data_IF_356736196004
#
_entry.id   IF_356736196004
#
_cell.length_a   1.000
_cell.length_b   1.000
_cell.length_c   1.000
_cell.angle_alpha   90.00
_cell.angle_beta   90.00
_cell.angle_gamma   90.00
#
_symmetry.space_group_name_H-M   'P 1'
#
loop_
_entity.id
_entity.type
_entity.pdbx_description
1 polymer ?
#
# COMPACT_ATOMS: atom_id res chain seq x y z
N UNK A 1 4.26 36.74 -15.49
CA UNK A 1 3.75 35.69 -15.34
C UNK A 1 4.99 34.45 -15.15
N UNK A 2 5.39 34.38 -14.01
CA UNK A 2 6.28 33.45 -14.01
C UNK A 2 5.79 32.13 -13.85
N UNK A 3 6.21 31.00 -14.55
CA UNK A 3 5.61 29.78 -14.20
C UNK A 3 6.67 29.23 -13.10
N UNK A 4 6.03 28.30 -12.45
CA UNK A 4 6.48 28.30 -10.84
C UNK A 4 7.94 27.10 -11.59
N UNK A 5 9.27 26.56 -11.15
CA UNK A 5 10.15 25.64 -12.01
C UNK A 5 9.49 24.02 -10.97
N UNK A 6 8.55 24.16 -10.19
CA UNK A 6 8.03 22.66 -9.79
C UNK A 6 6.62 22.00 -10.16
N UNK A 7 6.75 22.59 -11.52
CA UNK A 7 5.35 22.02 -12.11
C UNK A 7 6.13 21.46 -13.35
N UNK A 8 7.25 21.29 -13.74
CA UNK A 8 8.09 20.99 -15.09
C UNK A 8 8.49 19.31 -14.78
N UNK A 9 8.45 18.61 -12.98
CA UNK A 9 8.73 17.36 -12.80
C UNK A 9 8.04 16.53 -13.24
N UNK A 10 6.45 16.68 -13.25
CA UNK A 10 5.48 15.92 -13.14
C UNK A 10 4.68 15.21 -15.10
N UNK A 11 5.66 15.41 -16.09
CA UNK A 11 5.26 15.45 -17.32
C UNK A 11 5.92 13.76 -17.78
N UNK A 12 6.94 13.67 -16.95
CA UNK A 12 8.02 12.50 -17.84
C UNK A 12 7.08 11.05 -17.30
N UNK A 13 6.26 11.00 -16.87
CA UNK A 13 5.35 10.08 -16.56
C UNK A 13 4.54 9.24 -17.60
N UNK A 14 4.66 9.19 -18.29
CA UNK A 14 4.28 8.74 -19.91
C UNK A 14 5.48 8.15 -20.63
N UNK A 15 6.46 7.98 -20.33
CA UNK A 15 7.52 7.34 -20.95
C UNK A 15 7.37 5.90 -21.22
N UNK A 16 8.50 5.78 -21.60
CA UNK A 16 8.70 3.63 -21.60
C UNK A 16 9.02 3.50 -20.09
N UNK A 17 9.09 1.80 -20.36
CA UNK A 17 9.19 1.28 -18.56
C UNK A 17 10.82 1.90 -18.62
N UNK A 18 10.92 1.97 -17.34
CA UNK A 18 12.77 2.47 -16.83
C UNK A 18 13.64 1.96 -16.64
N UNK A 19 14.59 1.90 -16.84
CA UNK A 19 16.08 0.65 -16.26
C UNK A 19 15.84 -0.28 -15.83
N UNK A 20 15.29 -0.19 -14.16
CA UNK A 20 14.40 -0.97 -13.17
C UNK A 20 13.53 -2.09 -13.95
N UNK A 21 12.39 -1.21 -14.21
CA UNK A 21 11.02 -2.26 -14.97
C UNK A 21 11.65 -3.32 -15.86
N UNK A 22 12.60 -2.34 -16.75
CA UNK A 22 13.19 -3.52 -17.91
C UNK A 22 14.28 -4.56 -17.20
N UNK A 23 15.21 -4.52 -16.19
CA UNK A 23 16.00 -5.19 -16.05
C UNK A 23 15.22 -6.30 -15.36
N UNK A 24 14.26 -5.96 -14.59
CA UNK A 24 13.19 -7.02 -13.79
C UNK A 24 12.36 -7.86 -14.55
N UNK A 25 12.08 -7.57 -16.19
CA UNK A 25 11.54 -8.03 -17.18
C UNK A 25 12.63 -9.19 -17.69
N UNK A 26 13.44 -8.84 -17.91
CA UNK A 26 14.87 -9.17 -18.63
C UNK A 26 15.34 -10.58 -17.69
N UNK A 27 14.89 -10.28 -16.49
CA UNK A 27 15.56 -10.96 -15.33
C UNK A 27 14.59 -11.90 -15.78
N UNK A 28 13.09 -12.09 -15.66
CA UNK A 28 12.27 -12.75 -15.34
C UNK A 28 12.70 -13.49 -16.76
N UNK A 29 12.60 -13.38 -17.83
CA UNK A 29 12.73 -14.36 -19.56
C UNK A 29 13.76 -14.64 -18.64
N UNK A 30 14.44 -14.61 -18.44
CA UNK A 30 16.38 -15.50 -17.94
C UNK A 30 15.97 -16.47 -17.14
N UNK A 31 14.80 -16.57 -16.22
CA UNK A 31 14.49 -17.50 -15.32
C UNK A 31 13.11 -18.33 -15.86
N UNK A 32 12.63 -18.42 -17.12
CA UNK A 32 12.36 -19.23 -17.46
C UNK A 32 10.68 -18.32 -17.60
N UNK A 33 10.44 -17.16 -17.38
CA UNK A 33 9.00 -16.23 -17.70
C UNK A 33 8.86 -16.20 -18.72
N UNK A 34 7.57 -16.11 -19.43
CA UNK A 34 7.41 -15.73 -20.56
C UNK A 34 7.15 -14.42 -20.93
N UNK A 35 6.46 -14.02 -22.29
CA UNK A 35 6.13 -12.20 -22.26
C UNK A 35 5.11 -11.97 -21.19
N UNK A 36 4.02 -12.35 -20.43
CA UNK A 36 3.10 -12.32 -19.59
C UNK A 36 4.02 -11.92 -18.63
N UNK A 37 4.98 -12.73 -17.74
CA UNK A 37 5.32 -12.19 -16.76
C UNK A 37 6.40 -11.75 -16.47
N UNK A 38 7.45 -11.60 -17.91
CA UNK A 38 8.04 -10.35 -17.66
C UNK A 38 7.15 -9.30 -17.63
N UNK A 39 6.07 -9.20 -18.21
CA UNK A 39 5.26 -7.57 -18.25
C UNK A 39 4.83 -7.65 -16.82
N UNK A 40 4.75 -8.83 -15.88
CA UNK A 40 4.27 -8.40 -15.47
C UNK A 40 4.86 -8.33 -13.77
N UNK A 41 6.52 -8.38 -14.24
CA UNK A 41 7.59 -7.85 -13.24
C UNK A 41 7.66 -6.35 -13.48
N UNK A 42 7.53 -5.91 -14.62
CA UNK A 42 7.94 -4.56 -15.16
C UNK A 42 6.86 -3.87 -14.68
N UNK A 43 5.30 -3.93 -14.50
CA UNK A 43 4.38 -3.35 -14.03
C UNK A 43 4.53 -3.41 -12.61
N UNK A 44 4.55 -4.56 -11.84
CA UNK A 44 4.94 -4.51 -10.24
C UNK A 44 5.92 -3.90 -10.19
N UNK A 45 6.91 -3.53 -10.74
CA UNK A 45 8.40 -2.43 -10.46
C UNK A 45 7.59 -0.90 -10.66
N UNK A 46 6.92 -0.68 -11.30
CA UNK A 46 6.51 0.74 -11.87
C UNK A 46 5.66 1.17 -10.38
N UNK A 47 4.26 0.25 -10.90
CA UNK A 47 3.54 0.05 -9.35
C UNK A 47 4.52 0.74 -8.24
N UNK A 48 5.52 -0.23 -7.75
CA UNK A 48 6.06 0.05 -6.79
C UNK A 48 6.41 1.79 -6.44
N UNK A 49 7.39 2.02 -7.82
CA UNK A 49 7.85 3.39 -7.85
C UNK A 49 6.81 4.49 -7.79
N UNK A 50 5.58 3.82 -8.22
CA UNK A 50 4.44 4.99 -7.91
C UNK A 50 3.76 5.31 -6.73
N UNK A 51 4.15 4.49 -5.35
CA UNK A 51 3.68 4.31 -4.16
C UNK A 51 2.88 2.85 -3.89
N UNK A 52 2.31 2.57 -4.69
CA UNK A 52 1.59 1.03 -4.83
C UNK A 52 2.54 0.36 -4.23
N UNK A 53 1.76 -0.91 -2.85
CA UNK A 53 2.33 -2.08 -2.58
C UNK A 53 2.62 -3.34 -3.50
N UNK A 54 1.47 -3.06 -4.30
CA UNK A 54 0.83 -4.16 -5.02
C UNK A 54 0.35 -3.87 -6.70
N UNK A 55 0.44 -4.53 -7.57
CA UNK A 55 -0.60 -4.28 -8.69
C UNK A 55 -1.65 -5.28 -8.71
N UNK A 56 -3.26 -4.62 -9.11
CA UNK A 56 -4.12 -5.14 -8.85
C UNK A 56 -4.55 -5.59 -10.47
N UNK A 57 -4.05 -6.97 -10.70
CA UNK A 57 -5.18 -7.68 -12.23
C UNK A 57 -6.45 -7.72 -12.54
N UNK A 58 -7.53 -6.34 -11.68
CA UNK A 58 -8.71 -7.00 -12.12
C UNK A 58 -8.73 -6.05 -13.39
N UNK A 59 -7.59 -5.12 -13.95
CA UNK A 59 -8.09 -4.84 -14.91
C UNK A 59 -7.09 -4.51 -15.76
N UNK A 60 -6.96 -4.09 -17.04
CA UNK A 60 -6.01 -4.13 -17.88
C UNK A 60 -4.60 -2.63 -17.45
N UNK A 61 -3.82 -3.02 -17.89
CA UNK A 61 -2.92 -2.06 -17.64
C UNK A 61 -1.83 -1.55 -19.00
N UNK A 62 -1.66 -0.50 -18.93
CA UNK A 62 -0.86 0.54 -20.12
C UNK A 62 0.48 -0.29 -20.27
N UNK A 63 0.93 -0.81 -21.43
CA UNK A 63 2.56 -1.24 -21.58
C UNK A 63 2.93 -0.07 -22.03
N UNK A 64 4.14 0.75 -21.07
CA UNK A 64 4.97 2.23 -21.03
C UNK A 64 5.64 1.93 -22.60
N UNK A 65 5.53 3.16 -23.65
CA UNK A 65 5.95 2.66 -24.91
C UNK A 65 5.61 2.36 -25.69
N UNK A 66 4.19 1.99 -25.46
CA UNK A 66 3.18 1.52 -26.96
C UNK A 66 1.60 2.23 -26.54
N UNK A 67 1.26 2.02 -27.82
CA UNK A 67 -0.61 1.97 -27.02
C UNK A 67 -1.28 1.22 -27.12
N UNK A 68 -0.25 -0.09 -26.58
CA UNK A 68 -0.71 -1.72 -26.15
C UNK A 68 -1.31 -1.32 -24.76
N UNK A 69 -2.14 -2.21 -24.27
CA UNK A 69 -2.61 -2.48 -22.56
C UNK A 69 -2.28 -4.82 -23.03
N UNK A 70 -1.99 -4.51 -21.52
CA UNK A 70 -2.02 -6.48 -21.78
C UNK A 70 -3.52 -6.36 -20.22
N UNK A 71 -3.96 -7.45 -20.42
CA UNK A 71 -5.20 -7.77 -19.92
C UNK A 71 -4.82 -8.17 -18.33
N UNK A 72 -5.12 -7.65 -17.54
CA UNK A 72 -5.05 -8.56 -16.14
C UNK A 72 -5.33 -9.95 -15.97
N UNK A 73 -6.28 -9.96 -16.60
CA UNK A 73 -6.73 -11.35 -16.99
C UNK A 73 -6.18 -12.67 -17.48
N UNK A 74 -5.06 -11.95 -18.79
CA UNK A 74 -3.81 -12.92 -19.09
C UNK A 74 -2.73 -12.85 -17.99
N UNK A 75 -2.39 -11.90 -17.40
CA UNK A 75 -1.08 -11.72 -16.79
C UNK A 75 -1.89 -12.70 -15.51
N UNK A 76 -3.01 -12.77 -15.34
CA UNK A 76 -3.37 -13.29 -13.69
C UNK A 76 -3.19 -15.17 -13.96
N UNK A 77 -3.58 -15.76 -15.77
CA UNK A 77 -3.32 -16.72 -16.19
C UNK A 77 -2.07 -17.37 -16.18
N UNK A 78 -0.88 -16.35 -16.42
CA UNK A 78 0.21 -16.33 -17.05
C UNK A 78 0.51 -16.51 -15.48
N UNK A 79 0.89 -16.13 -14.50
CA UNK A 79 1.00 -16.01 -13.01
C UNK A 79 0.99 -16.89 -12.58
N UNK A 80 -0.18 -17.60 -12.63
CA UNK A 80 -1.12 -19.08 -12.05
C UNK A 80 -0.46 -20.37 -12.69
N UNK A 81 0.65 -20.24 -13.04
CA UNK A 81 1.42 -21.37 -14.26
C UNK A 81 2.39 -21.01 -14.46
N UNK A 82 3.01 -20.04 -13.69
CA UNK A 82 4.33 -19.33 -13.53
C UNK A 82 4.98 -20.13 -11.81
N UNK A 83 6.33 -20.95 -12.54
CA UNK A 83 7.20 -21.01 -11.31
C UNK A 83 8.05 -19.74 -10.81
N UNK A 84 7.89 -18.77 -11.16
CA UNK A 84 8.30 -17.49 -10.39
C UNK A 84 7.10 -16.75 -9.61
N UNK A 85 5.98 -17.32 -9.75
CA UNK A 85 4.64 -16.63 -9.22
C UNK A 85 3.97 -17.87 -8.11
N UNK A 86 4.04 -17.47 -6.75
CA UNK A 86 3.20 -17.90 -5.61
C UNK A 86 2.17 -17.79 -5.24
N UNK A 87 1.56 -18.55 -3.85
CA UNK A 87 0.50 -17.97 -3.20
C UNK A 87 0.74 -17.74 -1.44
N UNK A 88 0.25 -16.88 -1.04
CA UNK A 88 0.60 -16.45 0.54
C UNK A 88 1.48 -17.20 0.78
N UNK A 89 2.54 -17.34 1.55
CA UNK A 89 3.67 -18.13 2.42
C UNK A 89 4.77 -18.65 1.31
N UNK A 90 4.38 -18.59 0.02
CA UNK A 90 5.74 -19.18 -0.59
C UNK A 90 6.76 -18.46 -0.83
N UNK A 91 7.83 -18.91 -0.86
CA UNK A 91 9.35 -18.59 -1.28
C UNK A 91 9.52 -18.08 -2.54
N UNK A 92 8.19 -17.11 -3.70
CA UNK A 92 8.07 -17.03 -4.68
C UNK A 92 9.05 -15.50 -4.89
N UNK A 93 9.39 -15.11 -5.78
CA UNK A 93 9.34 -13.80 -6.39
C UNK A 93 8.70 -13.00 -6.46
N UNK A 94 7.74 -13.46 -7.12
CA UNK A 94 6.13 -12.40 -7.10
C UNK A 94 5.05 -13.62 -6.24
N UNK A 95 4.03 -12.59 -5.39
CA UNK A 95 2.93 -13.39 -4.59
C UNK A 95 1.97 -12.66 -5.42
N UNK A 96 1.20 -14.10 -5.42
CA UNK A 96 -0.66 -13.67 -5.98
C UNK A 96 -1.59 -13.86 -4.67
N UNK A 97 -2.01 -12.62 -4.39
CA UNK A 97 -2.71 -13.12 -2.98
C UNK A 97 -4.39 -12.60 -3.54
N UNK A 98 -5.59 -12.93 -4.30
CA UNK A 98 -6.71 -12.71 -4.96
C UNK A 98 -6.29 -12.61 -6.06
N UNK A 99 -6.51 -10.59 -6.21
CA UNK A 99 -6.17 -10.44 -7.73
C UNK A 99 -4.93 -9.68 -7.58
N UNK A 100 -4.22 -8.94 -6.53
CA UNK A 100 -3.15 -8.83 -6.11
C UNK A 100 -1.74 -9.35 -6.20
N UNK A 101 -1.24 -8.95 -7.48
CA UNK A 101 0.45 -9.01 -7.83
C UNK A 101 1.23 -8.36 -6.94
N UNK A 102 2.17 -8.68 -6.13
CA UNK A 102 3.12 -8.30 -5.31
C UNK A 102 4.94 -8.64 -5.57
N UNK A 103 5.98 -8.08 -5.36
CA UNK A 103 7.14 -8.45 -5.18
C UNK A 103 6.58 -9.53 -3.82
N UNK A 104 7.37 -10.45 -3.59
CA UNK A 104 7.89 -11.15 -2.04
C UNK A 104 8.37 -9.87 -0.81
N UNK A 105 9.22 -9.03 -1.01
CA UNK A 105 9.34 -8.04 0.23
C UNK A 105 7.97 -7.04 0.68
N UNK A 106 7.51 -6.49 -0.57
CA UNK A 106 6.31 -6.02 -0.59
C UNK A 106 5.40 -6.69 0.36
N UNK A 107 4.82 -8.04 0.12
CA UNK A 107 4.05 -8.69 0.45
C UNK A 107 4.20 -8.98 2.20
N UNK A 108 5.16 -9.48 2.51
CA UNK A 108 6.29 -9.63 3.72
C UNK A 108 5.92 -8.01 4.38
N UNK A 109 6.02 -6.76 3.79
CA UNK A 109 5.87 -5.87 4.60
C UNK A 109 4.31 -5.35 5.15
N UNK A 110 3.21 -5.79 4.16
CA UNK A 110 1.92 -5.84 4.60
C UNK A 110 1.65 -6.72 5.86
N UNK A 111 1.82 -8.14 5.42
CA UNK A 111 1.69 -9.48 6.34
C UNK A 111 2.66 -8.85 7.31
N UNK A 112 3.53 -8.26 8.26
CA UNK A 112 3.96 -7.85 9.10
C UNK A 112 3.29 -6.50 9.47
N UNK A 113 2.71 -5.88 8.94
CA UNK A 113 2.45 -4.52 9.29
C UNK A 113 1.01 -4.99 9.79
N UNK A 114 0.42 -5.85 9.16
CA UNK A 114 -1.05 -6.41 9.36
C UNK A 114 -1.23 -7.35 11.06
N UNK A 115 -0.11 -7.89 10.67
CA UNK A 115 0.22 -8.79 12.18
C UNK A 115 0.56 -8.26 13.19
N UNK A 116 1.18 -6.79 13.14
CA UNK A 116 1.24 -6.00 14.56
C UNK A 116 -0.10 -5.60 14.81
N UNK A 117 -0.33 -5.13 13.90
CA UNK A 117 -1.64 -4.32 14.11
C UNK A 117 -2.37 -5.50 14.75
N UNK A 118 -2.90 -6.01 14.02
CA UNK A 118 -3.86 -7.16 14.87
C UNK A 118 -3.34 -7.47 15.97
N UNK A 119 -2.41 -7.96 16.75
CA UNK A 119 -1.71 -7.42 17.79
C UNK A 119 -2.14 -6.76 18.71
N UNK A 120 -2.06 -5.93 18.74
CA UNK A 120 -2.20 -4.54 19.34
C UNK A 120 -3.57 -4.22 19.52
N UNK A 121 -4.59 -4.79 18.44
CA UNK A 121 -6.41 -4.64 18.61
C UNK A 121 -6.76 -5.84 19.75
N UNK A 122 -6.09 -7.10 19.49
CA UNK A 122 -6.43 -7.96 20.51
C UNK A 122 -5.71 -7.87 21.86
N UNK A 123 -5.16 -6.80 22.32
CA UNK A 123 -4.53 -6.49 23.37
C UNK A 123 -6.49 -5.93 24.16
N UNK A 124 -6.49 -6.54 26.27
CA UNK A 124 -7.64 -5.87 26.15
C UNK A 124 -7.42 -4.36 26.75
N UNK A 125 -8.06 -3.21 26.42
CA UNK A 125 -8.55 -2.09 26.96
C UNK A 125 -7.99 -1.70 28.38
N UNK A 126 -7.47 -0.60 28.28
CA UNK A 126 -6.43 -0.33 29.77
C UNK A 126 -7.58 0.56 30.59
N UNK A 127 -7.64 0.54 31.43
CA UNK A 127 -8.68 1.47 32.34
C UNK A 127 -8.03 3.04 32.59
N UNK A 128 -8.52 4.05 31.95
CA UNK A 128 -8.57 5.33 31.77
C UNK A 128 -8.81 6.23 32.84
N UNK A 129 -8.14 6.79 33.97
CA UNK A 129 -8.17 7.90 34.49
C UNK A 129 -9.14 9.15 33.88
N UNK A 130 -10.36 9.32 34.11
CA UNK A 130 -11.17 10.43 33.15
C UNK A 130 -11.09 11.61 33.98
N UNK A 131 -10.81 11.91 34.98
CA UNK A 131 -10.52 13.13 35.85
C UNK A 131 -10.04 14.06 35.28
N UNK A 132 -8.69 13.99 34.53
CA UNK A 132 -7.96 14.75 33.62
C UNK A 132 -8.38 15.12 32.09
N UNK A 133 -9.19 14.32 31.68
CA UNK A 133 -9.99 14.86 30.43
C UNK A 133 -11.48 14.96 30.27
N UNK A 134 -11.83 15.04 31.21
CA UNK A 134 -13.42 16.48 31.32
C UNK A 134 -12.99 18.02 31.70
N UNK A 135 -14.25 18.34 31.59
CA UNK A 135 -13.99 19.51 31.15
C UNK A 135 -13.21 20.92 32.35
N UNK A 136 -13.61 20.08 34.04
CA UNK A 136 -12.60 20.56 34.64
C UNK A 136 -11.27 19.83 34.83
N UNK A 137 -10.53 19.17 34.36
CA UNK A 137 -9.49 18.44 34.37
C UNK A 137 -8.03 19.50 34.00
N UNK A 138 -8.53 20.15 33.15
CA UNK A 138 -7.55 21.40 32.84
C UNK A 138 -6.70 21.21 31.70
N UNK A 139 -6.62 19.62 30.88
CA UNK A 139 -5.94 19.42 30.20
C UNK A 139 -6.56 20.28 28.51
N UNK A 140 -7.85 20.39 28.60
CA UNK A 140 -8.45 20.62 27.05
C UNK A 140 -9.41 21.80 27.67
N UNK A 141 -9.78 23.04 26.45
CA UNK A 141 -10.28 24.00 26.36
C UNK A 141 -11.73 23.84 25.96
N UNK A 142 -12.45 23.20 26.60
CA UNK A 142 -14.15 22.89 26.67
C UNK A 142 -14.60 24.13 26.33
N UNK A 143 -14.52 25.63 26.36
CA UNK A 143 -15.05 26.61 26.11
C UNK A 143 -15.48 27.04 24.57
N UNK A 144 -14.18 25.94 23.93
CA UNK A 144 -14.36 26.15 22.50
C UNK A 144 -15.45 25.33 21.85
N UNK A 145 -15.49 24.20 22.26
CA UNK A 145 -16.71 23.11 22.13
C UNK A 145 -18.10 23.84 21.97
N UNK A 146 -19.01 23.63 20.89
CA UNK A 146 -20.51 23.73 20.92
C UNK A 146 -21.01 22.78 21.88
N UNK A 147 -21.63 23.30 22.88
CA UNK A 147 -23.02 22.49 24.05
C UNK A 147 -23.43 21.13 23.18
N UNK A 148 -23.43 20.30 24.12
CA UNK A 148 -23.60 19.38 23.63
C UNK A 148 -22.61 18.13 22.32
N UNK A 149 -21.60 18.95 21.85
CA UNK A 149 -20.86 17.91 20.83
C UNK A 149 -19.52 17.62 21.91
N UNK A 150 -19.02 16.12 21.59
CA UNK A 150 -17.93 16.22 21.92
C UNK A 150 -16.94 16.50 21.70
N UNK A 151 -16.01 16.88 22.88
CA UNK A 151 -14.57 17.27 22.70
C UNK A 151 -13.39 16.10 21.82
N UNK A 152 -13.32 16.76 20.36
CA UNK A 152 -12.78 15.49 19.79
C UNK A 152 -11.05 15.12 20.11
N UNK A 153 -10.52 15.99 20.23
CA UNK A 153 -9.16 15.81 21.30
C UNK A 153 -8.90 15.52 22.58
N UNK A 154 -10.01 16.04 23.12
CA UNK A 154 -10.12 14.41 24.72
C UNK A 154 -10.44 13.18 24.33
N UNK A 155 -11.65 13.00 23.47
CA UNK A 155 -11.87 11.49 22.92
C UNK A 155 -10.72 11.20 22.30
N UNK A 156 -9.92 11.48 21.23
CA UNK A 156 -8.40 10.91 20.89
C UNK A 156 -7.55 10.79 22.19
N UNK A 157 -7.07 11.57 23.04
CA UNK A 157 -6.42 11.18 24.05
C UNK A 157 -7.35 10.04 24.57
N UNK A 158 -8.02 10.14 25.06
CA UNK A 158 -8.87 8.79 25.82
C UNK A 158 -8.90 8.01 25.02
N UNK A 159 -8.99 7.47 24.04
CA UNK A 159 -8.92 6.63 23.00
C UNK A 159 -7.51 5.86 22.78
N UNK A 160 -6.44 7.00 22.50
CA UNK A 160 -4.95 6.28 22.57
C UNK A 160 -4.63 6.11 24.20
N UNK A 161 -4.94 6.10 25.53
CA UNK A 161 -4.69 5.94 26.49
C UNK A 161 -5.53 5.07 26.81
N UNK A 162 -6.68 4.25 26.07
CA UNK A 162 -7.09 3.20 26.33
C UNK A 162 -6.69 2.07 25.71
N UNK A 163 -6.03 2.72 24.14
CA UNK A 163 -5.99 1.33 23.50
C UNK A 163 -4.51 1.12 22.66
N UNK A 164 -3.91 -0.91 22.81
CA UNK A 164 -2.56 -0.30 22.54
C UNK A 164 -2.10 0.53 20.91
N UNK A 165 -3.54 0.87 20.19
CA UNK A 165 -3.28 1.08 18.79
C UNK A 165 -4.21 1.67 18.69
N UNK A 166 -4.11 3.64 18.16
CA UNK A 166 -5.21 4.24 17.89
C UNK A 166 -4.43 4.88 16.78
N UNK A 167 -4.88 5.02 16.04
CA UNK A 167 -5.00 6.37 15.02
C UNK A 167 -5.67 7.96 15.32
N UNK A 168 -4.90 8.80 15.35
CA UNK A 168 -5.77 10.29 15.47
C UNK A 168 -5.07 10.62 13.72
N UNK A 169 -6.41 11.06 13.18
CA UNK A 169 -6.27 11.82 12.10
C UNK A 169 -6.79 13.36 11.26
#
# INVERSE_FOLDING_TARGET
>A
MSANPRDVANESAQGNFGPLDTALADWARRHGGDEQIAQAFALVSRAVQQGHSCLNLDASHPLPGSDKTVSGRALLKAVRTSSLAGGPGDEKPLILEDTRLYFHRYWQYEQRLANRIRRFIESPPESVSLPTLLADGGLFDFASVTTGQPHWQAVAAFTALRHRFAIIS
#
